data_IF_926917022550
#
_entry.id   IF_926917022550
#
_cell.length_a   1.000
_cell.length_b   1.000
_cell.length_c   1.000
_cell.angle_alpha   90.00
_cell.angle_beta   90.00
_cell.angle_gamma   90.00
#
_symmetry.space_group_name_H-M   'P 1'
#
loop_
_entity.id
_entity.type
_entity.pdbx_description
1 polymer ?
#
# COMPACT_ATOMS: atom_id res chain seq x y z
N UNK A 1 -11.43 -6.87 -18.32
CA UNK A 1 -11.23 -6.16 -19.44
C UNK A 1 -10.31 -5.37 -19.63
N UNK A 2 -9.77 -5.48 -20.21
CA UNK A 2 -8.51 -4.79 -20.79
C UNK A 2 -8.76 -3.18 -21.06
N UNK A 3 -8.76 -2.07 -20.44
CA UNK A 3 -8.98 -1.32 -21.00
C UNK A 3 -8.02 -0.11 -22.34
N UNK A 4 -8.66 -0.15 -22.94
CA UNK A 4 -7.49 0.33 -23.95
C UNK A 4 -7.25 1.86 -24.03
N UNK A 5 -7.70 2.46 -22.96
CA UNK A 5 -7.97 4.10 -23.48
C UNK A 5 -6.30 4.78 -23.45
N UNK A 6 -6.85 5.74 -24.14
CA UNK A 6 -5.19 6.48 -23.81
C UNK A 6 -4.31 6.37 -22.59
N UNK A 7 -5.08 7.08 -22.04
CA UNK A 7 -4.54 6.98 -20.10
C UNK A 7 -4.17 6.18 -20.00
N UNK A 8 -4.96 4.69 -19.98
CA UNK A 8 -4.81 3.53 -19.62
C UNK A 8 -2.74 2.92 -20.12
N UNK A 9 -3.35 3.50 -21.02
CA UNK A 9 -1.80 2.81 -22.24
C UNK A 9 -0.39 3.73 -21.68
N UNK A 10 -0.65 4.90 -21.74
CA UNK A 10 0.21 5.80 -21.19
C UNK A 10 0.89 5.65 -19.81
N UNK A 11 -0.05 5.39 -18.88
CA UNK A 11 0.05 5.41 -17.23
C UNK A 11 0.74 3.64 -17.21
N UNK A 12 0.36 2.95 -18.06
CA UNK A 12 0.89 1.30 -17.94
C UNK A 12 2.78 1.57 -18.58
N UNK A 13 2.73 2.21 -19.80
CA UNK A 13 4.00 2.62 -20.06
C UNK A 13 4.99 3.06 -19.38
N UNK A 14 4.40 4.13 -18.42
CA UNK A 14 4.99 4.60 -17.54
C UNK A 14 5.69 3.71 -15.94
N UNK A 15 5.02 2.87 -15.70
CA UNK A 15 5.02 1.90 -14.96
C UNK A 15 6.07 0.88 -15.82
N UNK A 16 5.90 0.45 -16.98
CA UNK A 16 6.58 -0.57 -17.15
C UNK A 16 8.06 -0.13 -17.64
N UNK A 17 8.99 1.08 -17.72
CA UNK A 17 9.62 1.77 -17.94
C UNK A 17 10.00 2.43 -16.75
N UNK A 18 9.53 2.45 -15.29
CA UNK A 18 9.98 2.82 -14.11
C UNK A 18 10.27 4.55 -14.35
N UNK A 19 8.95 5.52 -15.04
CA UNK A 19 9.61 6.90 -15.45
C UNK A 19 7.64 7.33 -14.76
N UNK A 20 8.04 8.83 -14.26
CA UNK A 20 6.98 9.53 -13.96
C UNK A 20 6.20 10.06 -14.77
N UNK A 21 7.38 10.44 -15.94
CA UNK A 21 6.54 11.78 -16.99
C UNK A 21 8.21 11.34 -17.99
N UNK A 22 8.05 11.56 -19.09
CA UNK A 22 8.27 11.36 -20.04
C UNK A 22 8.95 12.86 -21.39
N UNK A 23 9.71 13.65 -20.51
CA UNK A 23 10.14 14.83 -20.59
C UNK A 23 11.81 15.41 -21.38
N UNK A 24 12.14 14.00 -20.93
CA UNK A 24 13.95 13.78 -21.46
C UNK A 24 13.67 12.79 -23.31
N UNK A 25 14.33 13.51 -23.83
CA UNK A 25 14.55 13.01 -25.41
C UNK A 25 15.11 11.29 -24.75
N UNK A 26 16.55 11.34 -24.45
CA UNK A 26 17.12 10.12 -24.18
C UNK A 26 16.19 9.16 -23.15
N UNK A 27 15.04 9.22 -22.60
CA UNK A 27 13.96 8.31 -22.26
C UNK A 27 13.45 8.04 -22.78
N UNK A 28 12.85 9.06 -23.52
CA UNK A 28 12.15 8.59 -25.17
C UNK A 28 12.63 8.12 -25.94
N UNK A 29 13.77 7.89 -26.68
CA UNK A 29 14.62 7.33 -27.82
C UNK A 29 14.79 6.02 -26.91
N UNK A 30 15.19 5.57 -25.45
CA UNK A 30 15.81 4.30 -25.73
C UNK A 30 13.66 3.70 -25.12
N UNK A 31 12.81 4.36 -25.04
CA UNK A 31 11.75 3.86 -24.62
C UNK A 31 11.22 3.04 -26.15
N UNK A 32 11.01 4.01 -27.60
CA UNK A 32 10.79 3.65 -28.70
C UNK A 32 12.08 2.42 -29.19
N UNK A 33 13.42 2.61 -29.00
CA UNK A 33 14.45 1.34 -29.29
C UNK A 33 13.68 0.18 -28.50
N UNK A 34 13.33 0.64 -27.13
CA UNK A 34 13.19 -0.82 -26.70
C UNK A 34 12.11 -1.70 -27.05
N UNK A 35 10.89 -0.72 -28.38
CA UNK A 35 9.37 -1.52 -29.00
C UNK A 35 10.23 -1.81 -30.51
N UNK A 36 11.84 -1.84 -30.94
CA UNK A 36 12.55 -2.19 -32.07
C UNK A 36 12.15 -0.96 -33.17
N UNK A 37 11.94 0.19 -32.54
CA UNK A 37 12.27 1.22 -33.71
C UNK A 37 13.41 1.70 -33.80
N UNK A 38 13.89 1.98 -35.26
CA UNK A 38 15.11 2.65 -34.85
C UNK A 38 14.63 4.41 -35.24
N UNK A 39 15.32 5.20 -34.53
CA UNK A 39 15.09 6.82 -34.56
C UNK A 39 16.09 7.27 -35.41
N UNK A 40 15.76 8.18 -36.76
CA UNK A 40 16.37 8.29 -37.87
C UNK A 40 16.32 9.81 -38.00
N UNK A 41 17.25 10.83 -37.08
CA UNK A 41 17.24 12.34 -37.48
C UNK A 41 17.57 12.62 -39.11
N UNK A 42 16.49 13.49 -39.60
CA UNK A 42 16.58 13.68 -41.04
C UNK A 42 16.59 15.58 -40.98
N UNK A 43 17.27 15.84 -42.10
CA UNK A 43 17.11 17.45 -41.93
C UNK A 43 16.31 17.81 -43.31
N UNK A 44 15.34 18.88 -43.30
CA UNK A 44 14.46 19.18 -44.85
C UNK A 44 15.30 19.28 -45.86
N UNK A 45 16.76 20.24 -45.78
CA UNK A 45 17.11 20.78 -46.87
C UNK A 45 18.39 19.62 -47.24
N UNK A 46 18.91 19.52 -46.37
CA UNK A 46 20.76 18.85 -46.20
C UNK A 46 20.62 17.79 -44.98
N UNK A 47 20.87 16.61 -45.56
CA UNK A 47 20.74 15.45 -45.36
C UNK A 47 22.40 14.66 -45.56
N UNK A 48 22.84 14.03 -44.86
CA UNK A 48 24.00 13.20 -44.81
C UNK A 48 23.66 12.18 -46.13
N UNK A 49 25.23 11.57 -46.45
CA UNK A 49 24.62 10.32 -47.82
C UNK A 49 23.86 9.42 -47.42
N UNK A 50 24.18 8.53 -46.80
CA UNK A 50 23.79 7.32 -45.69
C UNK A 50 22.09 7.94 -45.56
N UNK A 51 21.79 9.05 -45.08
CA UNK A 51 20.31 9.45 -44.80
C UNK A 51 19.53 9.51 -46.01
N UNK A 52 20.22 10.30 -46.64
CA UNK A 52 19.55 10.61 -47.62
C UNK A 52 19.32 9.69 -49.13
N UNK A 53 20.24 8.42 -48.96
CA UNK A 53 19.39 7.32 -49.54
C UNK A 53 19.12 6.33 -49.28
N UNK A 54 19.11 6.36 -47.58
CA UNK A 54 17.41 5.56 -47.36
C UNK A 54 16.71 6.44 -47.19
N UNK A 55 16.16 7.93 -47.16
CA UNK A 55 14.95 8.53 -47.57
C UNK A 55 14.30 8.16 -49.00
N UNK A 56 15.23 7.87 -49.80
CA UNK A 56 15.22 7.88 -51.84
C UNK A 56 14.45 6.14 -51.86
N UNK A 57 15.25 5.62 -51.13
CA UNK A 57 15.07 3.98 -50.93
C UNK A 57 13.29 3.67 -50.18
N UNK A 58 13.35 4.05 -49.16
CA UNK A 58 11.89 4.30 -48.60
C UNK A 58 11.01 4.87 -49.30
N UNK A 59 10.97 5.57 -50.51
CA UNK A 59 10.21 6.48 -51.14
C UNK A 59 9.30 7.45 -50.45
N UNK A 60 9.92 8.01 -48.83
CA UNK A 60 9.20 9.18 -48.18
C UNK A 60 9.72 10.41 -48.29
N UNK A 61 10.01 11.00 -49.64
CA UNK A 61 10.80 12.37 -49.53
C UNK A 61 9.66 13.39 -49.52
N UNK A 62 8.35 12.81 -49.95
CA UNK A 62 7.50 13.61 -49.52
C UNK A 62 7.58 14.11 -47.99
N UNK A 63 6.56 12.92 -47.14
CA UNK A 63 6.93 13.07 -45.98
C UNK A 63 7.84 13.73 -45.42
N UNK A 64 9.08 13.34 -45.56
CA UNK A 64 10.08 14.48 -44.73
C UNK A 64 10.06 15.38 -45.44
N UNK A 65 9.51 16.40 -46.49
CA UNK A 65 9.55 17.94 -46.62
C UNK A 65 8.22 17.89 -45.91
N UNK A 66 7.43 17.48 -45.35
CA UNK A 66 5.81 18.04 -45.43
C UNK A 66 5.88 17.71 -43.48
N UNK A 67 6.64 16.58 -42.98
CA UNK A 67 6.48 17.01 -41.84
C UNK A 67 7.52 17.05 -40.64
N UNK A 68 7.46 16.86 -39.41
CA UNK A 68 8.50 17.18 -38.43
C UNK A 68 8.70 15.96 -37.72
N UNK A 69 8.00 14.97 -37.58
CA UNK A 69 7.63 13.09 -37.13
C UNK A 69 7.20 12.39 -37.94
N UNK A 70 7.46 11.39 -38.17
CA UNK A 70 6.72 10.36 -38.36
C UNK A 70 7.27 8.45 -38.29
N UNK A 71 6.36 8.22 -37.87
CA UNK A 71 6.70 6.32 -37.79
C UNK A 71 6.77 5.62 -39.46
N UNK A 72 7.83 5.28 -39.58
CA UNK A 72 7.29 4.09 -40.64
C UNK A 72 7.82 2.64 -40.43
N UNK A 73 6.57 1.83 -41.14
CA UNK A 73 6.08 0.63 -41.02
C UNK A 73 6.54 -0.14 -42.30
N UNK A 74 7.57 -1.18 -42.44
CA UNK A 74 7.36 -2.10 -43.86
C UNK A 74 7.97 -3.37 -42.97
N UNK A 75 6.71 -4.23 -43.51
CA UNK A 75 7.48 -5.20 -42.76
C UNK A 75 8.39 -5.67 -41.38
N UNK A 76 9.41 -5.85 -41.56
CA UNK A 76 10.56 -6.05 -40.65
C UNK A 76 10.92 -4.36 -40.22
N UNK A 77 11.05 -3.62 -40.77
CA UNK A 77 11.80 -2.20 -40.82
C UNK A 77 10.40 -1.40 -40.17
N UNK A 78 10.87 -0.80 -39.25
CA UNK A 78 10.30 -0.06 -37.97
C UNK A 78 10.83 1.03 -37.81
N UNK A 79 11.15 2.47 -38.51
CA UNK A 79 11.62 3.46 -37.89
C UNK A 79 10.56 4.78 -37.47
N UNK A 80 11.31 5.65 -36.77
CA UNK A 80 10.68 7.10 -36.17
C UNK A 80 11.67 8.19 -36.96
N UNK A 81 11.39 8.38 -37.59
CA UNK A 81 12.01 9.90 -38.47
C UNK A 81 11.63 10.86 -37.34
N UNK A 82 12.53 11.65 -37.63
CA UNK A 82 12.46 12.96 -36.57
C UNK A 82 13.28 14.48 -37.33
N UNK A 83 12.98 15.27 -37.51
CA UNK A 83 13.53 16.60 -37.99
C UNK A 83 14.61 16.88 -36.86
N UNK A 84 15.51 16.80 -37.37
CA UNK A 84 17.01 17.25 -36.70
C UNK A 84 17.31 18.50 -36.39
N UNK A 85 16.64 19.34 -36.92
CA UNK A 85 16.69 21.32 -36.75
C UNK A 85 15.42 21.57 -36.28
N UNK A 86 14.98 20.75 -35.39
CA UNK A 86 14.21 21.37 -34.52
C UNK A 86 14.69 21.33 -32.84
N UNK A 87 14.02 22.32 -32.05
CA UNK A 87 14.96 22.36 -30.48
C UNK A 87 14.47 20.54 -29.97
N UNK A 88 15.06 20.39 -29.09
CA UNK A 88 15.08 19.37 -28.16
C UNK A 88 13.84 19.09 -27.38
N UNK A 89 13.58 20.42 -26.66
CA UNK A 89 11.98 20.41 -26.13
C UNK A 89 10.86 20.04 -27.22
N UNK A 90 10.87 20.48 -28.50
CA UNK A 90 10.00 20.44 -29.34
C UNK A 90 10.25 18.82 -29.99
N UNK A 91 11.13 18.65 -29.73
CA UNK A 91 11.45 17.26 -30.08
C UNK A 91 11.22 15.92 -29.26
N UNK A 92 10.86 16.23 -28.52
CA UNK A 92 10.02 15.35 -27.03
C UNK A 92 8.87 15.14 -26.94
N UNK A 93 8.25 16.62 -27.54
CA UNK A 93 6.61 16.61 -27.94
C UNK A 93 6.09 15.48 -29.36
N UNK A 94 7.20 15.94 -30.19
CA UNK A 94 7.15 15.10 -31.70
C UNK A 94 7.36 13.53 -31.07
N UNK A 95 8.10 13.26 -30.72
CA UNK A 95 8.83 11.74 -30.19
C UNK A 95 7.64 11.03 -28.88
N UNK A 96 7.00 11.76 -28.12
CA UNK A 96 5.65 11.43 -27.28
C UNK A 96 4.76 10.94 -27.96
N UNK A 97 4.39 11.98 -29.21
CA UNK A 97 3.37 11.54 -30.10
C UNK A 97 3.29 10.26 -30.73
N UNK A 98 4.65 10.40 -31.78
CA UNK A 98 5.02 8.79 -32.14
C UNK A 98 4.98 7.45 -31.55
N UNK A 99 5.48 8.12 -30.43
CA UNK A 99 5.45 6.89 -29.13
C UNK A 99 3.48 6.23 -28.75
N UNK A 100 2.98 7.30 -28.74
CA UNK A 100 1.80 7.32 -28.40
C UNK A 100 1.03 6.30 -29.87
N UNK A 101 1.73 6.59 -31.14
CA UNK A 101 0.91 5.19 -32.56
C UNK A 101 1.89 4.20 -31.90
N UNK A 102 3.16 3.97 -31.47
CA UNK A 102 3.92 2.97 -31.15
C UNK A 102 3.27 2.17 -30.14
N UNK A 103 2.52 2.68 -29.44
CA UNK A 103 1.48 2.11 -28.05
C UNK A 103 0.13 1.85 -28.55
N UNK A 104 -0.15 2.98 -29.40
CA UNK A 104 -1.38 2.12 -30.26
C UNK A 104 -1.66 0.51 -30.53
N UNK A 105 -2.60 0.14 -29.27
CA UNK A 105 -3.25 -1.19 -30.12
C UNK A 105 -3.58 -1.62 -31.28
N UNK A 106 -4.35 -0.92 -31.92
CA UNK A 106 -4.93 -0.94 -33.07
C UNK A 106 -3.21 -0.92 -34.28
N UNK A 107 -2.26 -0.37 -33.87
CA UNK A 107 -1.25 -0.81 -34.79
C UNK A 107 -0.74 -1.65 -35.22
N UNK A 108 -1.28 -2.90 -34.89
CA UNK A 108 -0.93 -3.95 -34.92
C UNK A 108 -1.79 -4.94 -35.36
N UNK A 109 -2.86 -4.43 -35.17
CA UNK A 109 -4.29 -5.00 -35.78
C UNK A 109 -4.95 -4.84 -37.21
N UNK A 110 -4.09 -3.54 -37.69
CA UNK A 110 -4.54 -2.94 -39.07
C UNK A 110 -5.94 -2.71 -39.26
N UNK A 111 -6.71 -2.92 -38.15
CA UNK A 111 -7.78 -2.70 -37.66
C UNK A 111 -8.64 -1.78 -38.64
N UNK A 112 -9.23 -1.44 -39.57
CA UNK A 112 -9.80 -0.63 -40.59
C UNK A 112 -10.43 0.44 -40.07
N UNK A 113 -10.84 0.01 -39.19
CA UNK A 113 -12.40 1.02 -38.54
C UNK A 113 -12.16 2.00 -38.22
N UNK A 114 -10.61 2.06 -37.48
CA UNK A 114 -10.40 3.35 -37.04
C UNK A 114 -10.02 4.14 -37.34
N UNK A 115 -10.42 5.54 -37.62
CA UNK A 115 -10.79 6.68 -38.42
C UNK A 115 -9.01 7.45 -37.96
N UNK A 116 -8.55 7.94 -39.35
CA UNK A 116 -6.74 8.28 -38.77
C UNK A 116 -7.08 9.79 -37.77
N UNK A 117 -8.19 10.35 -38.06
CA UNK A 117 -8.69 11.06 -36.59
C UNK A 117 -8.90 10.22 -35.07
N UNK A 118 -9.42 9.22 -35.27
CA UNK A 118 -9.23 9.03 -33.84
C UNK A 118 -7.75 8.63 -33.14
N UNK A 119 -7.45 7.69 -34.10
CA UNK A 119 -5.44 7.43 -33.96
C UNK A 119 -4.51 8.45 -34.01
N UNK A 120 -5.14 9.55 -34.23
CA UNK A 120 -4.44 10.82 -33.85
C UNK A 120 -4.64 11.75 -32.72
N UNK A 121 -6.11 11.29 -32.28
CA UNK A 121 -6.76 11.70 -30.92
C UNK A 121 -6.16 10.94 -29.92
N UNK A 122 -5.94 9.46 -29.97
CA UNK A 122 -5.17 8.54 -29.20
C UNK A 122 -3.62 9.05 -28.84
N UNK A 123 -2.92 9.35 -30.30
CA UNK A 123 -1.00 9.77 -29.99
C UNK A 123 -1.40 11.07 -28.99
N UNK A 124 -2.29 11.92 -29.56
CA UNK A 124 -2.17 12.90 -28.49
C UNK A 124 -2.66 13.54 -27.25
N UNK A 125 -3.58 12.06 -26.54
CA UNK A 125 -4.00 12.04 -25.58
C UNK A 125 -2.68 11.47 -24.44
N UNK A 126 -1.90 10.50 -25.58
CA UNK A 126 -1.18 9.39 -25.05
C UNK A 126 -0.15 10.68 -24.38
N UNK A 127 0.77 11.51 -25.48
CA UNK A 127 0.95 12.47 -25.52
C UNK A 127 0.74 13.43 -24.25
N UNK A 128 -0.36 13.41 -23.87
CA UNK A 128 -0.71 14.42 -22.96
C UNK A 128 -0.49 13.83 -21.26
N UNK A 129 -0.76 12.35 -21.28
CA UNK A 129 -0.98 11.97 -20.17
C UNK A 129 0.80 11.35 -19.76
N UNK A 130 0.98 11.07 -21.00
CA UNK A 130 2.76 10.67 -20.35
C UNK A 130 3.57 12.36 -19.77
N UNK A 131 3.19 13.03 -20.81
CA UNK A 131 4.17 14.55 -20.22
C UNK A 131 3.76 14.99 -19.09
N UNK A 132 2.42 14.97 -18.80
CA UNK A 132 1.84 15.77 -17.28
C UNK A 132 1.26 14.34 -16.38
N UNK A 133 1.04 13.17 -15.71
CA UNK A 133 0.35 12.11 -15.27
C UNK A 133 -0.34 13.20 -13.61
N UNK A 134 -1.28 12.62 -13.24
CA UNK A 134 -1.56 13.08 -12.12
C UNK A 134 -0.47 12.30 -10.98
N UNK A 135 -1.32 13.23 -10.19
CA UNK A 135 -0.30 13.42 -8.66
C UNK A 135 -0.33 12.32 -8.19
N UNK A 136 -1.68 11.43 -7.93
CA UNK A 136 -1.58 10.32 -7.40
C UNK A 136 -0.72 8.80 -8.13
N UNK A 137 -0.91 9.21 -9.19
CA UNK A 137 0.30 8.40 -10.29
C UNK A 137 1.54 9.30 -9.86
N UNK A 138 2.25 9.90 -9.86
CA UNK A 138 3.52 10.59 -9.68
C UNK A 138 3.94 9.97 -7.88
N UNK A 139 2.87 9.86 -6.79
CA UNK A 139 3.02 8.96 -5.54
C UNK A 139 3.16 7.94 -5.80
N UNK A 140 2.34 7.17 -6.34
CA UNK A 140 2.34 5.74 -6.64
C UNK A 140 4.00 5.10 -7.22
N UNK A 141 4.48 5.96 -8.14
CA UNK A 141 5.74 5.50 -8.86
C UNK A 141 6.62 5.81 -8.00
N UNK A 142 6.45 6.91 -7.16
CA UNK A 142 7.55 7.17 -6.19
C UNK A 142 7.70 5.81 -4.88
N UNK A 143 6.52 5.53 -4.78
CA UNK A 143 6.64 4.26 -3.49
C UNK A 143 7.02 3.55 -3.89
N UNK A 144 7.02 2.69 -5.41
CA UNK A 144 6.87 1.27 -6.33
C UNK A 144 8.43 1.58 -6.35
N UNK A 145 9.38 2.63 -6.50
CA UNK A 145 10.61 3.06 -6.39
C UNK A 145 11.54 2.89 -5.20
N UNK A 146 10.46 3.37 -4.44
CA UNK A 146 11.60 3.09 -3.10
C UNK A 146 10.96 1.69 -2.26
N UNK A 147 10.50 1.19 -3.18
CA UNK A 147 9.27 0.05 -2.27
C UNK A 147 9.80 -1.05 -1.27
N UNK A 148 11.31 -1.06 -1.77
CA UNK A 148 12.42 -2.14 -1.21
C UNK A 148 13.36 -1.39 0.24
N UNK A 149 13.76 0.10 0.21
CA UNK A 149 13.99 0.97 1.17
C UNK A 149 12.78 0.96 2.35
N UNK A 150 11.39 0.96 1.48
CA UNK A 150 10.40 1.21 2.43
C UNK A 150 10.31 0.02 3.57
N UNK A 151 10.19 -1.37 2.61
CA UNK A 151 10.48 -2.40 3.28
C UNK A 151 11.57 -2.81 4.20
N UNK A 152 12.67 -2.28 4.06
CA UNK A 152 13.82 -2.31 4.79
C UNK A 152 13.82 -1.64 6.30
N UNK A 153 13.16 -0.30 6.34
CA UNK A 153 12.99 0.62 7.34
C UNK A 153 11.42 -0.28 7.75
N UNK A 154 10.64 -0.64 7.69
CA UNK A 154 9.39 -1.24 8.00
C UNK A 154 10.23 -2.54 8.84
N UNK A 155 11.13 -3.72 8.48
CA UNK A 155 11.66 -4.35 9.34
C UNK A 155 12.53 -4.20 10.15
N UNK A 156 12.95 -3.16 10.23
CA UNK A 156 14.11 -2.98 11.20
C UNK A 156 13.28 -2.02 12.64
N UNK A 157 11.92 -1.24 12.30
CA UNK A 157 11.05 -0.99 12.89
C UNK A 157 10.46 -2.19 14.21
N UNK A 158 9.97 -2.94 13.14
CA UNK A 158 9.68 -4.48 13.58
C UNK A 158 10.31 -5.37 14.24
N UNK A 159 11.76 -5.33 14.36
CA UNK A 159 12.88 -5.74 15.07
C UNK A 159 13.09 -4.93 16.04
N UNK A 160 13.24 -3.64 16.45
CA UNK A 160 13.29 -2.50 17.52
C UNK A 160 11.89 -2.70 18.73
N UNK A 161 10.45 -2.89 18.01
CA UNK A 161 9.51 -3.58 18.56
C UNK A 161 9.32 -4.83 19.01
N UNK A 162 9.69 -5.62 18.21
CA UNK A 162 10.22 -7.04 18.62
C UNK A 162 11.32 -7.33 19.95
N UNK A 163 12.36 -7.06 19.80
CA UNK A 163 13.00 -6.67 20.94
C UNK A 163 12.65 -6.12 22.00
N UNK A 164 12.08 -4.57 21.78
CA UNK A 164 11.77 -3.99 23.11
C UNK A 164 10.54 -4.76 23.99
N UNK A 165 9.91 -5.52 23.40
CA UNK A 165 8.57 -6.91 23.77
C UNK A 165 9.62 -7.64 24.51
N UNK A 166 10.54 -8.58 23.77
CA UNK A 166 11.10 -9.35 24.47
C UNK A 166 12.22 -9.32 25.86
N UNK A 167 12.77 -7.96 25.63
CA UNK A 167 13.21 -7.13 26.60
C UNK A 167 12.51 -7.00 27.67
N UNK A 168 11.31 -6.71 27.54
CA UNK A 168 10.04 -6.67 28.73
C UNK A 168 9.75 -7.92 29.41
N UNK A 169 9.66 -8.96 28.91
CA UNK A 169 9.24 -10.50 28.71
C UNK A 169 10.48 -10.66 29.95
N UNK A 170 11.81 -10.15 29.87
CA UNK A 170 12.97 -10.74 30.71
C UNK A 170 12.77 -9.82 31.86
N UNK A 171 12.36 -8.68 31.94
CA UNK A 171 12.41 -8.20 33.29
C UNK A 171 11.02 -8.34 33.98
N UNK A 172 10.41 -8.46 33.45
CA UNK A 172 9.03 -9.36 34.16
C UNK A 172 9.33 -10.23 34.16
N UNK A 173 10.00 -10.94 35.29
CA UNK A 173 10.06 -12.26 35.53
C UNK A 173 8.53 -12.85 35.59
N UNK A 174 8.09 -13.98 35.15
CA UNK A 174 6.93 -14.57 35.58
C UNK A 174 6.88 -14.40 37.26
N UNK A 175 6.09 -13.43 37.46
CA UNK A 175 6.02 -13.55 39.27
C UNK A 175 5.27 -14.93 39.09
N UNK A 176 6.15 -15.80 40.01
CA UNK A 176 5.09 -16.96 40.18
C UNK A 176 3.81 -16.28 41.01
N UNK A 177 2.87 -16.42 40.21
CA UNK A 177 1.68 -16.72 40.85
C UNK A 177 2.05 -18.24 41.52
N UNK A 178 2.35 -18.01 43.20
CA UNK A 178 1.86 -18.80 44.12
C UNK A 178 0.24 -18.59 43.26
N UNK A 179 0.17 -19.66 43.13
CA UNK A 179 -1.66 -19.93 43.36
C UNK A 179 -1.95 -20.43 44.77
N UNK A 180 -1.54 -19.15 45.24
CA UNK A 180 -2.68 -19.15 46.97
C UNK A 180 -4.52 -19.01 45.84
N UNK A 181 -4.83 -20.26 45.19
CA UNK A 181 -6.18 -20.22 44.72
C UNK A 181 -6.87 -20.03 46.30
N UNK A 182 -6.86 -19.01 47.01
CA UNK A 182 -6.96 -18.74 49.00
C UNK A 182 -7.25 -17.65 48.90
N UNK A 183 -7.48 -16.45 48.20
CA UNK A 183 -8.15 -14.87 48.44
C UNK A 183 -8.84 -13.93 47.65
N UNK A 184 -10.33 -14.66 47.71
CA UNK A 184 -11.10 -13.71 47.83
C UNK A 184 -12.07 -15.41 47.91
N UNK A 185 -12.06 -15.93 48.48
CA UNK A 185 -13.69 -16.57 49.29
C UNK A 185 -13.41 -15.91 50.66
N UNK A 186 -14.26 -14.69 50.95
CA UNK A 186 -14.24 -14.77 52.40
C UNK A 186 -14.32 -15.50 53.16
N UNK A 187 -13.35 -15.85 54.23
CA UNK A 187 -13.89 -17.12 55.04
C UNK A 187 -15.16 -17.13 55.71
N UNK A 188 -16.32 -17.15 55.03
CA UNK A 188 -17.49 -17.51 55.66
C UNK A 188 -17.52 -18.28 56.77
N UNK A 189 -16.79 -18.82 56.98
CA UNK A 189 -16.94 -19.76 58.34
C UNK A 189 -16.01 -19.01 59.25
N UNK A 190 -15.82 -17.68 59.69
CA UNK A 190 -15.60 -17.01 60.69
C UNK A 190 -16.34 -15.78 60.81
N UNK A 191 -17.48 -16.09 60.14
CA UNK A 191 -18.17 -15.08 60.85
C UNK A 191 -19.67 -15.41 61.31
N UNK A 192 -19.61 -14.79 62.46
CA UNK A 192 -20.81 -15.47 63.52
C UNK A 192 -21.59 -14.47 63.66
N UNK A 193 -22.81 -14.71 64.01
CA UNK A 193 -24.09 -14.05 64.64
C UNK A 193 -24.51 -14.03 65.45
N UNK A 194 -24.56 -12.03 66.04
CA UNK A 194 -25.61 -12.50 67.15
C UNK A 194 -27.05 -11.43 67.19
N UNK A 195 -28.12 -11.91 67.95
CA UNK A 195 -29.64 -11.12 67.47
C UNK A 195 -29.48 -9.95 68.80
N UNK A 196 -30.16 -9.09 68.10
CA UNK A 196 -29.94 -7.75 68.83
C UNK A 196 -29.81 -7.83 70.62
N UNK A 197 -30.82 -8.75 71.25
CA UNK A 197 -31.08 -9.04 72.60
C UNK A 197 -30.10 -10.41 73.08
N UNK A 198 -29.46 -11.01 72.58
CA UNK A 198 -28.80 -12.39 72.51
C UNK A 198 -27.27 -11.83 73.17
N UNK A 199 -26.86 -12.73 74.09
CA UNK A 199 -25.58 -12.72 74.86
C UNK A 199 -24.63 -14.17 74.20
N UNK A 200 -25.05 -14.76 73.11
CA UNK A 200 -24.66 -15.47 72.76
C UNK A 200 -24.13 -15.40 71.15
N UNK A 201 -23.54 -15.88 70.45
CA UNK A 201 -22.84 -15.73 68.95
C UNK A 201 -23.08 -17.63 68.55
N UNK A 202 -23.67 -17.44 67.47
CA UNK A 202 -24.06 -18.28 66.41
C UNK A 202 -23.56 -18.66 64.90
N UNK A 203 -23.21 -19.60 64.51
CA UNK A 203 -23.15 -19.62 62.94
C UNK A 203 -23.90 -19.62 62.28
N UNK A 204 -24.25 -19.51 60.73
CA UNK A 204 -25.32 -18.79 59.84
C UNK A 204 -26.13 -19.73 59.88
N UNK A 205 -26.01 -20.89 59.86
CA UNK A 205 -26.65 -22.47 60.12
C UNK A 205 -27.65 -22.80 61.24
N UNK A 206 -26.79 -22.19 62.01
CA UNK A 206 -27.90 -22.37 63.58
C UNK A 206 -28.92 -22.59 63.85
N UNK A 207 -29.78 -22.99 64.41
CA UNK A 207 -31.71 -22.94 64.57
C UNK A 207 -32.03 -21.74 64.85
N UNK A 208 -31.32 -21.28 66.25
CA UNK A 208 -31.39 -20.09 66.87
C UNK A 208 -31.61 -18.90 65.68
N UNK A 209 -30.74 -18.75 64.85
CA UNK A 209 -30.85 -17.66 63.84
C UNK A 209 -31.52 -17.73 62.66
N UNK A 210 -31.40 -19.12 62.11
CA UNK A 210 -31.32 -19.30 60.66
C UNK A 210 -32.64 -18.57 60.00
N UNK A 211 -34.01 -17.65 60.94
CA UNK A 211 -34.95 -17.21 60.38
C UNK A 211 -34.89 -16.26 61.17
N UNK A 212 -34.26 -15.42 61.89
CA UNK A 212 -34.19 -14.13 62.60
C UNK A 212 -33.62 -13.10 61.40
N UNK A 213 -34.47 -11.98 61.18
CA UNK A 213 -33.86 -10.73 60.43
C UNK A 213 -33.00 -10.04 61.26
N UNK A 214 -33.07 -10.01 62.35
CA UNK A 214 -32.68 -9.14 63.57
C UNK A 214 -31.30 -9.50 64.17
N UNK A 215 -30.14 -9.96 63.40
CA UNK A 215 -28.98 -10.40 63.72
C UNK A 215 -27.80 -9.64 63.27
N UNK A 216 -26.70 -9.49 63.80
CA UNK A 216 -25.50 -8.23 63.67
C UNK A 216 -24.53 -9.06 63.46
N UNK A 217 -23.64 -9.38 62.42
CA UNK A 217 -22.26 -10.04 62.10
C UNK A 217 -21.23 -9.43 62.74
N UNK A 218 -20.11 -10.63 63.25
CA UNK A 218 -19.33 -10.11 63.82
C UNK A 218 -18.11 -11.47 63.30
N UNK A 219 -17.03 -11.06 63.78
CA UNK A 219 -15.59 -11.81 63.49
C UNK A 219 -16.11 -12.93 64.75
N UNK A 220 -15.22 -14.17 65.01
CA UNK A 220 -15.04 -14.57 66.22
C UNK A 220 -14.18 -14.00 67.09
N UNK A 221 -12.93 -13.05 66.52
CA UNK A 221 -12.35 -12.60 68.03
C UNK A 221 -13.47 -11.29 68.64
N UNK A 222 -13.99 -10.40 67.49
CA UNK A 222 -14.74 -9.57 67.85
C UNK A 222 -15.75 -10.08 68.74
N UNK A 223 -16.08 -11.20 68.39
CA UNK A 223 -17.79 -11.62 69.32
C UNK A 223 -16.83 -11.91 70.85
N UNK A 224 -15.94 -12.45 70.95
CA UNK A 224 -15.71 -12.70 71.97
C UNK A 224 -14.73 -11.74 72.84
N UNK A 225 -14.44 -10.54 72.35
CA UNK A 225 -14.08 -9.25 72.89
C UNK A 225 -15.05 -8.16 73.34
N UNK A 226 -15.89 -8.78 72.39
CA UNK A 226 -17.90 -8.15 73.04
C UNK A 226 -18.29 -8.71 73.63
N UNK A 227 -17.78 -9.85 74.71
CA UNK A 227 -18.06 -10.46 75.78
C UNK A 227 -18.86 -11.80 75.33
N UNK A 228 -19.27 -11.89 74.52
CA UNK A 228 -20.39 -12.95 73.65
C UNK A 228 -19.57 -14.55 74.17
N UNK A 229 -20.36 -15.42 74.48
CA UNK A 229 -20.55 -16.64 74.65
C UNK A 229 -20.79 -17.62 73.63
N UNK A 230 -20.53 -18.45 73.45
CA UNK A 230 -20.52 -19.54 72.23
C UNK A 230 -21.69 -20.08 72.28
N UNK A 231 -22.89 -20.28 71.67
CA UNK A 231 -23.63 -21.57 71.43
C UNK A 231 -23.70 -22.78 71.31
N UNK A 232 -24.36 -23.47 72.55
CA UNK A 232 -23.78 -24.62 72.98
C UNK A 232 -24.32 -25.46 71.27
N UNK A 233 -25.26 -25.17 70.85
CA UNK A 233 -25.65 -26.01 69.59
C UNK A 233 -24.33 -26.08 68.57
N UNK A 234 -23.78 -24.55 68.14
CA UNK A 234 -22.65 -24.38 67.63
C UNK A 234 -21.11 -24.53 68.09
N UNK A 235 -21.02 -25.43 69.47
CA UNK A 235 -20.17 -26.01 69.56
C UNK A 235 -19.85 -26.85 69.99
N UNK A 236 -20.57 -28.04 69.17
CA UNK A 236 -21.00 -29.06 69.39
C UNK A 236 -20.41 -29.93 67.58
N UNK A 237 -20.34 -29.20 66.81
CA UNK A 237 -20.06 -29.38 65.45
C UNK A 237 -18.93 -29.20 65.49
#
# INVERSE_FOLDING_TARGET
>A
MKNNSPKHIALKTLIKHKHYLLNNYTDLRRIIESNQFTIIEYKKHANSEPVSELIKRLRIENETRQKDSFIYINNNLKFVFINADIPDEDKCSLLRHELGHICDPDLKNSNPQNSSIEREEFANEFSCYTKNPGISFKLYVLIMKKWKLLVSVLMLIVSILGLSFWINSLIIKPTKSVTTAASVYENFDNIFYVTTSGKKYHRKSCFIVKYKTNVTQYTLDEAVDAGYAPCMICNLE
#
